data_IF_588431228364
#
_entry.id   IF_588431228364
#
_cell.length_a   1.000
_cell.length_b   1.000
_cell.length_c   1.000
_cell.angle_alpha   90.00
_cell.angle_beta   90.00
_cell.angle_gamma   90.00
#
_symmetry.space_group_name_H-M   'P 1'
#
loop_
_entity.id
_entity.type
_entity.pdbx_description
1 polymer ?
#
# COMPACT_ATOMS: atom_id res chain seq x y z
N UNK A 1 -0.93 -0.18 14.36
CA UNK A 1 0.09 0.36 13.90
C UNK A 1 -0.79 1.18 12.89
N UNK A 2 -0.21 2.51 12.49
CA UNK A 2 -1.00 3.21 11.63
C UNK A 2 -0.45 3.04 10.28
N UNK A 3 0.57 2.46 10.06
CA UNK A 3 0.89 1.68 8.47
C UNK A 3 1.29 -0.06 8.70
N UNK A 4 0.49 -0.41 8.07
CA UNK A 4 0.16 -1.89 7.87
C UNK A 4 0.94 -2.61 6.62
N UNK A 5 1.65 -3.70 6.56
CA UNK A 5 2.16 -3.89 5.41
C UNK A 5 1.66 -5.59 5.31
N UNK A 6 1.12 -5.85 4.53
CA UNK A 6 0.80 -7.19 4.39
C UNK A 6 1.84 -8.03 3.94
N UNK A 7 2.34 -9.50 4.23
CA UNK A 7 3.20 -10.53 3.86
C UNK A 7 3.23 -11.15 2.52
N UNK A 8 4.27 -11.24 2.01
CA UNK A 8 5.59 -10.63 2.21
C UNK A 8 5.94 -9.41 2.06
N UNK A 9 6.94 -8.92 3.03
CA UNK A 9 7.32 -7.59 2.94
C UNK A 9 8.80 -7.46 2.30
N UNK A 10 8.64 -6.82 1.84
CA UNK A 10 10.22 -6.37 0.84
C UNK A 10 10.56 -4.69 0.60
N UNK A 11 12.28 -4.54 0.44
CA UNK A 11 12.41 -3.38 0.47
C UNK A 11 11.99 -1.96 0.00
N UNK A 12 10.95 -2.50 -1.15
CA UNK A 12 10.38 -0.95 -1.75
C UNK A 12 8.83 -0.06 -0.94
N UNK A 13 8.35 -1.54 -0.57
CA UNK A 13 7.00 -2.11 0.47
C UNK A 13 7.50 -1.00 1.77
N UNK A 14 8.79 -1.32 2.12
CA UNK A 14 9.56 -0.33 3.38
C UNK A 14 9.67 1.01 2.90
N UNK A 15 10.27 1.13 2.09
CA UNK A 15 10.41 2.68 1.37
C UNK A 15 9.37 3.55 1.18
N UNK A 16 8.12 2.85 0.81
CA UNK A 16 6.93 3.76 0.82
C UNK A 16 5.85 3.84 1.92
N UNK A 17 6.71 2.42 2.83
CA UNK A 17 5.63 2.96 4.28
C UNK A 17 6.43 3.79 5.29
N UNK A 18 7.87 3.91 5.18
CA UNK A 18 8.78 4.78 5.47
C UNK A 18 8.09 6.35 4.89
N UNK A 19 7.78 6.75 3.45
CA UNK A 19 7.75 7.89 3.15
C UNK A 19 6.04 8.33 3.70
N UNK A 20 5.14 7.33 4.06
CA UNK A 20 3.65 7.28 4.48
C UNK A 20 4.13 7.99 6.11
N UNK A 21 4.66 7.48 6.48
CA UNK A 21 4.46 6.99 8.18
C UNK A 21 4.30 8.77 8.61
N UNK A 22 5.04 9.56 8.03
CA UNK A 22 5.63 10.83 7.86
C UNK A 22 3.87 11.60 7.66
N UNK A 23 3.26 10.82 6.91
CA UNK A 23 1.61 11.76 6.56
C UNK A 23 0.76 10.86 7.92
N UNK A 24 0.82 9.55 8.65
CA UNK A 24 0.35 9.30 9.81
C UNK A 24 0.63 9.71 10.86
N UNK A 25 1.70 9.95 11.06
CA UNK A 25 2.32 10.42 12.45
C UNK A 25 1.83 12.12 12.51
N UNK A 26 1.22 13.03 11.64
CA UNK A 26 1.07 14.25 11.57
C UNK A 26 -0.77 14.24 11.25
N UNK A 27 -1.56 12.92 11.29
CA UNK A 27 -2.54 12.68 11.10
C UNK A 27 -2.99 11.37 11.96
N UNK A 28 -3.30 11.55 13.27
CA UNK A 28 -3.03 10.30 14.01
C UNK A 28 -4.17 9.43 13.87
N UNK A 29 -5.26 9.86 12.97
CA UNK A 29 -6.45 8.78 12.73
C UNK A 29 -6.35 7.90 11.51
N UNK A 30 -5.07 8.50 10.48
CA UNK A 30 -4.82 7.71 9.09
C UNK A 30 -4.59 6.58 9.64
N UNK A 31 -4.86 5.64 8.88
CA UNK A 31 -4.30 4.24 9.00
C UNK A 31 -3.61 3.83 7.19
N UNK A 32 -2.90 3.62 6.90
CA UNK A 32 -2.35 2.60 5.68
C UNK A 32 -1.95 1.83 5.30
N UNK A 33 -2.39 0.81 4.19
CA UNK A 33 -2.25 -0.36 4.47
C UNK A 33 -1.34 -1.04 2.67
N UNK A 34 -0.67 -1.17 3.00
CA UNK A 34 0.36 -1.36 1.84
C UNK A 34 0.94 -3.28 1.80
N UNK A 35 0.79 -3.35 0.41
CA UNK A 35 1.08 -5.01 -0.11
C UNK A 35 1.25 -5.02 -1.29
N UNK A 36 2.15 -5.77 -1.40
CA UNK A 36 2.43 -6.29 -3.39
C UNK A 36 1.61 -7.13 -4.24
N UNK A 37 1.13 -7.00 -4.65
CA UNK A 37 0.17 -7.42 -5.89
C UNK A 37 0.69 -8.27 -6.70
N UNK A 38 1.85 -8.02 -7.47
CA UNK A 38 2.56 -8.42 -8.24
C UNK A 38 4.36 -7.80 -8.27
N UNK A 39 5.15 -8.98 -8.68
CA UNK A 39 6.11 -8.61 -8.71
C UNK A 39 7.08 -6.85 -9.21
N UNK A 40 6.21 -6.34 -9.73
CA UNK A 40 6.10 -5.12 -10.29
C UNK A 40 5.02 -3.95 -10.17
N UNK A 41 4.13 -4.69 -8.78
CA UNK A 41 2.88 -4.04 -8.56
C UNK A 41 2.73 -3.99 -7.09
N UNK A 42 2.99 -2.52 -5.99
CA UNK A 42 2.67 -2.53 -5.07
C UNK A 42 1.42 -1.34 -5.11
N UNK A 43 0.70 -1.54 -4.23
CA UNK A 43 -0.52 -1.12 -3.96
C UNK A 43 -0.77 -0.58 -2.51
N UNK A 44 -1.07 0.72 -2.24
CA UNK A 44 -0.99 1.32 -0.79
C UNK A 44 -2.75 2.09 -1.29
N UNK A 45 -3.50 1.84 0.65
CA UNK A 45 -4.46 2.48 0.48
C UNK A 45 -4.01 3.52 1.74
N UNK A 46 -4.31 4.38 1.91
CA UNK A 46 -4.66 5.51 3.21
C UNK A 46 -6.25 5.48 3.56
N UNK A 47 -6.29 5.52 4.60
CA UNK A 47 -7.72 6.00 4.90
C UNK A 47 -7.47 6.93 6.10
N UNK A 48 -7.91 7.93 5.93
CA UNK A 48 -8.49 9.20 7.07
C UNK A 48 -9.81 9.72 7.02
N UNK A 49 -10.07 10.20 8.01
CA UNK A 49 -11.45 11.12 8.18
C UNK A 49 -11.25 12.73 7.29
N UNK A 50 -9.67 12.89 7.59
CA UNK A 50 -9.79 14.47 7.12
C UNK A 50 -10.05 14.30 5.24
N UNK A 51 -9.69 13.32 4.53
CA UNK A 51 -10.44 12.72 3.17
C UNK A 51 -12.08 13.55 2.48
N UNK A 52 -13.30 13.35 4.21
CA UNK A 52 -14.17 14.09 3.96
C UNK A 52 -14.52 14.96 3.10
N UNK A 53 -15.40 15.40 1.90
CA UNK A 53 -15.59 15.99 1.66
C UNK A 53 -14.63 16.57 0.33
N UNK A 54 -13.35 15.60 0.15
CA UNK A 54 -12.51 16.40 -0.54
C UNK A 54 -12.26 15.50 -1.56
N UNK A 55 -12.06 16.04 -2.96
CA UNK A 55 -12.28 15.36 -3.84
C UNK A 55 -10.64 14.45 -4.02
N UNK A 56 -10.61 13.74 -5.30
CA UNK A 56 -10.06 12.87 -5.03
C UNK A 56 -8.12 13.44 -5.89
N UNK A 57 -8.74 14.64 -6.65
CA UNK A 57 -7.09 15.29 -6.66
C UNK A 57 -6.85 16.08 -5.63
N UNK A 58 -7.71 16.62 -4.90
CA UNK A 58 -7.29 17.18 -3.04
C UNK A 58 -6.43 16.43 -2.29
N UNK A 59 -6.68 15.30 -1.91
CA UNK A 59 -6.17 14.28 -1.62
C UNK A 59 -4.75 13.81 -2.43
N UNK A 60 -4.85 13.45 -3.09
CA UNK A 60 -3.50 13.49 -4.23
C UNK A 60 -2.98 14.77 -4.05
N UNK A 61 -2.67 16.14 -4.10
CA UNK A 61 -2.23 16.75 -3.65
C UNK A 61 -1.30 16.80 -1.70
N UNK A 62 -2.03 16.21 -0.96
CA UNK A 62 -1.90 16.40 0.47
C UNK A 62 -0.79 15.24 0.33
N UNK A 63 -0.87 13.60 -0.32
CA UNK A 63 -0.46 12.79 0.33
C UNK A 63 0.54 12.76 -0.79
N UNK A 64 0.83 12.88 -2.30
CA UNK A 64 1.90 12.54 -3.63
C UNK A 64 3.09 13.53 -3.16
N UNK A 65 3.22 14.43 -2.38
CA UNK A 65 4.43 15.03 -2.26
C UNK A 65 5.39 14.25 -1.69
N UNK A 66 4.85 13.35 -0.21
CA UNK A 66 5.46 12.87 0.55
C UNK A 66 6.34 11.31 -0.30
N UNK A 67 6.01 11.14 -1.34
CA UNK A 67 6.39 10.47 -2.20
C UNK A 67 7.63 10.99 -3.27
N UNK A 68 7.79 12.06 -3.15
CA UNK A 68 8.54 12.76 -4.39
C UNK A 68 9.93 12.40 -4.04
N UNK A 69 10.26 12.05 -2.08
CA UNK A 69 11.52 11.37 -1.99
C UNK A 69 11.83 10.03 -2.44
N UNK A 70 11.09 9.51 -2.71
CA UNK A 70 11.40 7.86 -3.02
C UNK A 70 12.10 7.95 -4.71
N UNK A 71 12.90 6.82 -4.48
CA UNK A 71 13.80 6.55 -6.13
C UNK A 71 12.81 6.63 -7.04
N UNK A 72 12.90 6.89 -8.15
CA UNK A 72 12.30 6.55 -9.28
C UNK A 72 11.64 4.98 -10.16
N UNK A 73 12.17 4.32 -9.17
CA UNK A 73 11.80 2.55 -9.69
C UNK A 73 11.05 2.44 -8.78
N UNK A 74 11.13 2.69 -7.26
CA UNK A 74 10.14 2.60 -6.45
C UNK A 74 8.57 3.31 -6.63
N UNK A 75 8.73 4.21 -6.84
CA UNK A 75 7.93 5.00 -7.21
C UNK A 75 6.95 3.92 -8.89
N UNK A 76 7.82 3.47 -9.62
CA UNK A 76 6.97 2.46 -10.62
C UNK A 76 6.24 1.73 -10.47
N UNK A 77 7.10 0.94 -9.24
CA UNK A 77 6.20 -0.02 -8.38
C UNK A 77 5.04 0.13 -8.15
N UNK A 78 4.83 1.47 -7.62
CA UNK A 78 3.55 2.40 -7.00
C UNK A 78 2.39 2.15 -8.14
N UNK A 79 1.71 1.24 -8.66
CA UNK A 79 0.44 1.17 -9.61
C UNK A 79 -0.87 1.53 -9.08
N UNK A 80 -1.23 1.63 -7.45
CA UNK A 80 -2.28 1.90 -6.54
C UNK A 80 -2.19 3.08 -5.59
N UNK A 81 -2.25 3.96 -5.50
CA UNK A 81 -2.93 4.68 -4.75
C UNK A 81 -4.38 5.30 -3.68
N UNK A 82 -4.89 4.91 -2.99
CA UNK A 82 -6.01 4.43 -2.73
C UNK A 82 -6.13 5.87 -1.64
N UNK A 83 -6.76 6.94 -1.57
CA UNK A 83 -7.11 8.33 -0.42
C UNK A 83 -8.19 7.78 -0.48
N UNK A 84 -9.03 7.64 0.88
CA UNK A 84 -10.58 7.20 1.37
C UNK A 84 -10.78 7.80 2.92
N UNK A 85 -11.93 8.01 2.60
CA UNK A 85 -12.60 8.37 3.91
C UNK A 85 -13.06 7.18 4.55
N UNK A 86 -12.97 6.88 5.61
CA UNK A 86 -13.92 6.24 6.12
C UNK A 86 -15.14 5.46 6.13
N UNK A 87 -16.10 6.63 5.52
CA UNK A 87 -17.32 6.34 4.87
C UNK A 87 -17.17 5.66 3.34
N UNK A 88 -16.24 5.80 2.82
CA UNK A 88 -16.05 5.20 1.42
C UNK A 88 -15.84 3.86 1.10
N UNK A 89 -15.47 3.22 2.16
CA UNK A 89 -15.06 1.96 1.96
C UNK A 89 -15.61 1.08 1.64
N UNK A 90 -17.16 0.96 1.44
CA UNK A 90 -18.00 -0.29 1.61
C UNK A 90 -18.54 0.49 -0.22
N UNK A 91 -18.87 1.30 -0.34
CA UNK A 91 -19.35 1.88 -1.54
C UNK A 91 -18.25 2.07 -3.01
N UNK A 92 -16.87 2.02 -2.39
CA UNK A 92 -15.76 2.03 -3.23
C UNK A 92 -15.69 0.36 -3.93
N UNK A 93 -15.32 0.37 -5.51
CA UNK A 93 -15.17 -0.75 -6.22
C UNK A 93 -13.60 -0.81 -5.98
N UNK A 94 -13.06 0.11 -5.77
CA UNK A 94 -11.21 0.38 -5.84
C UNK A 94 -11.24 -0.40 -4.38
N UNK A 95 -11.62 -0.05 -3.57
CA UNK A 95 -11.52 -0.43 -2.15
C UNK A 95 -11.68 -1.96 -1.75
N UNK A 96 -13.09 -2.95 -2.18
CA UNK A 96 -13.29 -3.78 -2.21
C UNK A 96 -12.26 -4.93 -3.59
N UNK A 97 -11.85 -4.58 -4.45
CA UNK A 97 -10.40 -5.24 -5.22
C UNK A 97 -8.96 -4.89 -4.09
N UNK A 98 -8.80 -4.02 -3.66
CA UNK A 98 -8.06 -3.79 -2.68
C UNK A 98 -8.23 -5.04 -1.65
N UNK A 99 -9.25 -4.98 -0.77
CA UNK A 99 -9.32 -6.13 0.23
C UNK A 99 -8.93 -7.50 -0.33
N UNK A 100 -9.76 -7.74 -1.14
CA UNK A 100 -9.72 -9.09 -1.68
C UNK A 100 -9.14 -9.42 -3.33
N UNK A 101 -7.54 -9.52 -3.49
CA UNK A 101 -7.08 -9.01 -4.54
C UNK A 101 -7.29 -10.20 -5.29
N UNK A 102 -7.45 -10.56 -6.75
CA UNK A 102 -7.21 -11.77 -7.39
C UNK A 102 -6.25 -12.28 -7.34
N UNK A 103 -5.01 -11.70 -7.85
CA UNK A 103 -3.76 -12.45 -7.96
C UNK A 103 -2.69 -12.15 -6.91
N UNK A 104 -2.67 -11.63 -5.57
CA UNK A 104 -1.74 -10.85 -4.90
C UNK A 104 -1.68 -12.37 -3.45
N UNK A 105 -2.33 -12.79 -3.75
CA UNK A 105 -2.37 -14.24 -2.60
C UNK A 105 -1.73 -15.56 -3.24
N UNK A 106 -1.71 -15.07 -4.68
CA UNK A 106 -0.95 -16.64 -5.26
C UNK A 106 0.55 -16.35 -5.58
N UNK A 107 0.36 -14.65 -5.51
CA UNK A 107 2.02 -14.13 -5.62
C UNK A 107 2.64 -14.44 -4.03
N UNK A 108 1.86 -14.21 -3.66
CA UNK A 108 2.69 -14.21 -1.76
C UNK A 108 2.64 -15.89 -1.70
N UNK A 109 1.62 -16.96 -1.88
CA UNK A 109 2.20 -18.18 -1.99
C UNK A 109 3.68 -18.36 -2.74
N UNK A 110 3.64 -18.08 -4.13
CA UNK A 110 4.45 -18.38 -4.79
C UNK A 110 5.87 -17.91 -4.33
N UNK A 111 5.75 -16.76 -4.00
CA UNK A 111 7.11 -16.43 -3.16
C UNK A 111 7.59 -16.73 -1.94
N UNK A 112 6.76 -17.47 -1.01
CA UNK A 112 6.92 -18.25 0.16
C UNK A 112 7.65 -19.44 -0.31
N UNK A 113 7.14 -20.25 -1.62
CA UNK A 113 7.57 -21.51 -1.65
C UNK A 113 8.85 -21.55 -2.56
N UNK A 114 8.79 -20.37 -2.95
CA UNK A 114 10.73 -20.31 -3.36
C UNK A 114 11.96 -20.06 -2.09
N UNK A 115 11.09 -18.97 -1.01
CA UNK A 115 12.05 -18.96 0.40
C UNK A 115 12.34 -20.20 1.00
N UNK A 116 11.28 -21.26 1.13
CA UNK A 116 11.57 -22.14 1.54
C UNK A 116 11.70 -23.66 0.88
N UNK A 117 11.93 -23.45 0.15
CA UNK A 117 12.99 -24.48 -0.88
C UNK A 117 14.57 -24.83 -0.78
N UNK A 118 14.64 -24.01 -0.13
CA UNK A 118 16.58 -23.91 0.32
C UNK A 118 17.08 -24.86 1.14
N UNK A 119 16.08 -25.68 2.01
CA UNK A 119 16.64 -26.76 2.83
C UNK A 119 16.39 -28.21 2.67
N UNK A 120 16.73 -28.96 1.62
CA UNK A 120 16.95 -30.04 1.29
C UNK A 120 17.93 -30.44 0.38
N UNK A 121 18.86 -31.01 0.53
CA UNK A 121 19.41 -32.53 1.27
C UNK A 121 20.86 -32.38 0.95
N UNK A 122 21.49 -33.17 1.23
CA UNK A 122 23.33 -33.20 1.53
C UNK A 122 23.87 -33.65 -0.06
#
# INVERSE_FOLDING_TARGET
MAVNMREPVDPVMEAIAAAVRNYTNAHPSAEADIYRYSPVSVRVRVVDPDFRGKSRSERHKIVWPLLYALDADILADLTILLLLAPDELESSIANRDFDTPVFAAEYAAALKAVSGGGAATP
#
